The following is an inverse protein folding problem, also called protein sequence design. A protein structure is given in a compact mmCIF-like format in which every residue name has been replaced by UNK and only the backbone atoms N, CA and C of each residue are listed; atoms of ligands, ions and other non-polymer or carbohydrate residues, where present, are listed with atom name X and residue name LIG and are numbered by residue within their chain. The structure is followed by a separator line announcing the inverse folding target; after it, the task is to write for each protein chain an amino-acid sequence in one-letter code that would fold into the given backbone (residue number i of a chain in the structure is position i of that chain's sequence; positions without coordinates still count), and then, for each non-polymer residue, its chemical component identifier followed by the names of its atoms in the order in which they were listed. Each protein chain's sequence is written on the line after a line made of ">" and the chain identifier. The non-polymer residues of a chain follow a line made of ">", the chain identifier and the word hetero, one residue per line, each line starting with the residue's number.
data_IF_303551034382
#
_entry.id   IF_303551034382
#
_cell.length_a   1.000
_cell.length_b   1.000
_cell.length_c   1.000
_cell.angle_alpha   90.00
_cell.angle_beta   90.00
_cell.angle_gamma   90.00
#
_symmetry.space_group_name_H-M   'P 1'
#
loop_
_entity.id
_entity.type
_entity.pdbx_description
1 polymer ?
#
# COMPACT_ATOMS: atom_id res chain seq x y z
N UNK A 1 -2.55 28.16 15.29
CA UNK A 1 -3.84 27.74 14.77
C UNK A 1 -3.58 26.48 13.90
N UNK A 2 -2.23 26.68 12.92
CA UNK A 2 -2.43 25.55 12.03
C UNK A 2 -1.76 24.35 12.91
N UNK A 3 -0.65 24.77 14.02
CA UNK A 3 0.32 23.45 14.72
C UNK A 3 -1.04 22.50 15.83
N UNK A 4 -2.15 23.00 16.09
CA UNK A 4 -2.98 22.34 16.49
C UNK A 4 -4.01 21.81 15.53
N UNK A 5 -3.86 21.60 14.85
CA UNK A 5 -4.92 21.21 13.59
C UNK A 5 -4.81 19.97 13.09
N UNK A 6 -5.43 18.47 13.47
CA UNK A 6 -4.87 17.15 12.93
C UNK A 6 -4.62 17.14 11.36
N UNK A 7 -6.14 17.64 10.83
CA UNK A 7 -5.76 18.21 9.16
C UNK A 7 -4.48 17.97 9.00
N UNK A 8 -4.20 19.71 9.24
CA UNK A 8 -2.83 20.30 8.70
C UNK A 8 -2.02 19.53 8.99
N UNK A 9 -1.69 19.03 10.31
CA UNK A 9 -0.97 18.04 10.61
C UNK A 9 -0.55 16.70 9.50
N UNK A 10 -1.63 16.20 9.82
CA UNK A 10 -1.77 14.87 8.71
C UNK A 10 -1.40 14.79 7.45
N UNK A 11 -1.90 15.98 6.71
CA UNK A 11 -1.74 16.72 5.66
C UNK A 11 -0.26 16.93 5.06
N UNK A 12 0.34 17.59 6.07
CA UNK A 12 1.63 18.02 6.00
C UNK A 12 2.98 16.72 5.88
N UNK A 13 2.52 15.89 6.42
CA UNK A 13 3.25 15.12 6.99
C UNK A 13 2.91 13.68 5.84
N UNK A 14 1.50 13.56 5.37
CA UNK A 14 1.48 12.38 4.46
C UNK A 14 2.04 12.77 3.06
N UNK A 15 1.96 14.12 2.78
CA UNK A 15 2.48 15.15 1.65
C UNK A 15 4.30 14.68 1.79
N UNK A 16 5.43 14.88 2.53
CA UNK A 16 6.02 14.40 3.26
C UNK A 16 6.96 13.33 3.08
N UNK A 17 6.10 12.30 3.46
CA UNK A 17 5.91 10.45 3.70
C UNK A 17 5.94 10.22 2.17
N UNK A 18 5.07 10.09 1.48
CA UNK A 18 4.84 10.07 -0.32
C UNK A 18 5.70 10.65 -0.85
N UNK A 19 6.90 11.59 -0.53
CA UNK A 19 7.82 11.73 -1.48
C UNK A 19 8.71 10.87 -1.20
N UNK A 20 8.77 10.32 0.32
CA UNK A 20 10.41 9.76 1.07
C UNK A 20 9.89 8.34 -0.23
N UNK A 21 8.18 7.74 -0.24
CA UNK A 21 7.79 6.31 -0.74
C UNK A 21 8.21 6.94 -1.97
N UNK A 22 7.48 7.51 -2.80
CA UNK A 22 7.45 7.75 -3.90
C UNK A 22 8.90 7.70 -4.81
N UNK A 23 10.23 8.74 -4.10
CA UNK A 23 10.92 8.35 -4.36
C UNK A 23 11.72 6.97 -4.13
N UNK A 24 11.70 6.16 -3.42
CA UNK A 24 12.43 4.08 -3.16
C UNK A 24 11.42 3.44 -4.21
N UNK A 25 10.03 4.00 -4.36
CA UNK A 25 9.86 2.81 -5.46
C UNK A 25 9.74 3.01 -7.02
N UNK A 26 10.07 4.56 -7.20
CA UNK A 26 10.64 4.78 -8.49
C UNK A 26 11.02 3.66 -9.21
N UNK A 27 12.15 3.21 -8.60
CA UNK A 27 13.26 2.10 -8.82
C UNK A 27 12.36 1.08 -8.93
N UNK A 28 11.66 0.40 -8.83
CA UNK A 28 11.01 -0.24 -9.12
C UNK A 28 9.62 -0.09 -10.14
N UNK A 29 9.70 0.87 -10.71
CA UNK A 29 8.66 1.21 -11.93
C UNK A 29 7.27 1.19 -11.39
N UNK A 30 7.27 1.57 -10.29
CA UNK A 30 5.56 1.51 -9.84
C UNK A 30 5.35 2.51 -8.79
N UNK A 31 4.22 2.83 -8.66
CA UNK A 31 3.90 4.14 -7.48
C UNK A 31 3.68 3.02 -6.05
N UNK A 32 3.88 3.94 -4.98
CA UNK A 32 3.42 3.04 -3.98
C UNK A 32 2.45 2.22 -4.03
N UNK A 33 1.26 2.86 -4.07
CA UNK A 33 -0.05 2.49 -3.96
C UNK A 33 -0.13 1.42 -5.04
N UNK A 34 0.16 1.25 -5.61
CA UNK A 34 0.48 -0.22 -6.83
C UNK A 34 1.44 -1.21 -6.28
N UNK A 35 2.27 -0.60 -5.77
CA UNK A 35 2.98 -1.83 -4.77
C UNK A 35 2.38 -2.10 -3.52
N UNK A 36 1.89 -1.50 -3.23
CA UNK A 36 1.07 -2.08 -1.51
C UNK A 36 -0.19 -3.16 -2.60
N UNK A 37 -0.31 -2.53 -3.30
CA UNK A 37 -1.84 -3.58 -3.42
C UNK A 37 -1.35 -4.82 -4.49
N UNK A 38 -0.05 -5.10 -5.12
CA UNK A 38 0.87 -6.26 -5.24
C UNK A 38 0.54 -7.11 -4.16
N UNK A 39 1.68 -6.62 -3.07
CA UNK A 39 1.80 -7.30 -1.45
C UNK A 39 0.34 -7.36 -1.33
N UNK A 40 -0.93 -6.93 -1.36
CA UNK A 40 -2.27 -7.39 -0.76
C UNK A 40 -2.60 -8.15 -1.21
N UNK A 41 -2.27 -8.25 -2.60
CA UNK A 41 -2.77 -9.57 -3.61
C UNK A 41 -1.94 -10.64 -3.77
N UNK A 42 -0.93 -10.77 -3.14
CA UNK A 42 -0.14 -11.82 -2.68
C UNK A 42 -0.08 -12.65 -1.41
N UNK A 43 -0.49 -11.48 -0.21
CA UNK A 43 -0.55 -11.85 1.00
C UNK A 43 -2.18 -12.62 1.05
N UNK A 44 -3.04 -12.21 0.06
CA UNK A 44 -4.57 -12.50 0.65
C UNK A 44 -5.06 -13.51 -0.83
N UNK A 45 -4.50 -15.01 -0.72
CA UNK A 45 -5.03 -16.09 -1.97
C UNK A 45 -6.42 -15.65 -2.01
N UNK A 46 -6.44 -15.89 -3.59
CA UNK A 46 -8.27 -16.17 -3.79
C UNK A 46 -9.06 -14.66 -3.54
N UNK A 47 -8.17 -13.25 -3.58
CA UNK A 47 -8.83 -12.00 -3.00
C UNK A 47 -9.72 -11.87 -3.99
N UNK A 48 -10.97 -11.18 -3.87
CA UNK A 48 -11.44 -10.69 -4.94
C UNK A 48 -11.88 -9.27 -4.88
N UNK A 49 -11.56 -8.79 -6.56
CA UNK A 49 -11.39 -6.61 -6.53
C UNK A 49 -12.24 -6.42 -5.45
N UNK A 50 -13.55 -6.93 -5.04
CA UNK A 50 -14.10 -6.14 -4.25
C UNK A 50 -13.90 -6.47 -2.66
N UNK A 51 -13.22 -7.50 -2.25
CA UNK A 51 -12.62 -7.77 -1.25
C UNK A 51 -11.39 -6.57 -0.86
N UNK A 52 -10.17 -6.94 -2.10
CA UNK A 52 -9.25 -5.48 -1.80
C UNK A 52 -9.50 -3.93 -1.87
N UNK A 53 -10.59 -3.71 -2.45
CA UNK A 53 -11.43 -2.13 -2.24
C UNK A 53 -11.66 -1.89 -0.99
N UNK A 54 -12.34 -2.81 -0.29
CA UNK A 54 -12.40 -3.06 1.18
C UNK A 54 -10.91 -2.90 2.13
N UNK A 55 -9.90 -4.08 1.77
CA UNK A 55 -8.84 -3.74 2.31
C UNK A 55 -8.10 -2.73 1.89
N UNK A 56 -8.23 -2.57 1.14
CA UNK A 56 -7.30 -0.86 1.38
C UNK A 56 -7.98 0.39 0.87
N UNK A 57 -9.48 0.22 1.21
CA UNK A 57 -10.07 1.65 1.37
C UNK A 57 -10.07 2.42 0.19
N UNK A 58 -10.29 1.58 -1.14
CA UNK A 58 -10.27 2.45 -2.54
C UNK A 58 -11.43 2.29 -2.89
N UNK A 59 -12.02 3.36 -3.44
CA UNK A 59 -13.33 3.20 -4.66
C UNK A 59 -12.70 1.80 -5.48
N UNK A 60 -14.29 0.92 -5.82
CA UNK A 60 -14.07 -0.24 -6.95
C UNK A 60 -13.68 0.27 -7.82
N UNK A 61 -13.54 1.75 -8.77
CA UNK A 61 -13.12 1.76 -9.85
C UNK A 61 -11.73 2.03 -9.84
N UNK A 62 -11.06 2.82 -8.65
CA UNK A 62 -9.70 2.88 -8.60
C UNK A 62 -9.46 1.74 -8.36
N UNK A 63 -9.68 0.69 -8.17
CA UNK A 63 -9.00 -1.24 -7.97
C UNK A 63 -9.04 -1.18 -9.12
N UNK A 64 -10.24 -1.42 -10.06
CA UNK A 64 -10.43 -2.00 -11.54
C UNK A 64 -8.45 -1.20 -12.20
N UNK A 65 -8.54 -0.16 -11.90
CA UNK A 65 -7.55 0.97 -13.01
C UNK A 65 -6.41 0.16 -12.13
N UNK A 66 -5.95 0.01 -10.68
CA UNK A 66 -4.79 -0.14 -10.67
C UNK A 66 -4.76 -1.68 -10.79
N UNK A 67 -5.48 -2.40 -10.98
CA UNK A 67 -5.08 -3.94 -11.07
C UNK A 67 -5.07 -4.14 -12.44
N UNK A 68 -5.80 -3.11 -13.69
CA UNK A 68 -5.40 -3.46 -15.11
C UNK A 68 -4.05 -2.47 -15.41
N UNK A 69 -3.59 -1.67 -14.37
CA UNK A 69 -2.07 -1.48 -14.92
C UNK A 69 -1.32 -2.42 -14.22
N UNK A 70 -1.50 -3.27 -13.51
CA UNK A 70 -0.31 -4.25 -13.13
C UNK A 70 -0.29 -6.00 -13.96
N UNK A 71 -2.16 -5.96 -14.24
CA UNK A 71 -2.12 -6.61 -15.36
C UNK A 71 -1.48 -6.43 -16.79
N UNK A 72 -1.23 -5.20 -17.26
CA UNK A 72 -0.52 -5.05 -18.33
C UNK A 72 1.14 -5.54 -18.03
N UNK A 73 1.17 -4.99 -16.73
CA UNK A 73 2.81 -5.05 -16.55
C UNK A 73 3.14 -6.17 -16.27
N UNK A 74 1.95 -7.37 -16.06
CA UNK A 74 1.80 -8.98 -15.96
C UNK A 74 2.49 -9.38 -14.61
N UNK A 75 2.35 -8.57 -13.76
CA UNK A 75 2.28 -8.60 -12.51
C UNK A 75 1.55 -9.40 -11.58
N UNK A 76 0.28 -9.28 -12.36
CA UNK A 76 -1.18 -9.66 -11.76
C UNK A 76 -1.78 -10.40 -12.80
N UNK A 77 -2.83 -11.49 -12.61
CA UNK A 77 -3.54 -12.39 -13.64
C UNK A 77 -5.38 -12.69 -13.01
N UNK A 78 -6.57 -12.16 -13.61
CA UNK A 78 -7.57 -12.65 -13.50
C UNK A 78 -7.86 -13.73 -13.53
N UNK A 79 -8.56 -14.52 -12.49
CA UNK A 79 -9.12 -16.04 -12.35
C UNK A 79 -10.19 -16.19 -12.01
N UNK A 80 -11.01 -17.10 -12.89
CA UNK A 80 -12.52 -17.38 -12.64
C UNK A 80 -12.96 -16.25 -12.83
N UNK A 81 -13.30 -15.80 -14.30
CA UNK A 81 -13.74 -14.43 -14.49
C UNK A 81 -15.84 -14.47 -14.99
N UNK A 82 -15.72 -15.34 -13.98
CA UNK A 82 -17.28 -15.10 -13.86
C UNK A 82 -17.93 -14.82 -12.77
N UNK A 83 -18.72 -15.60 -11.80
CA UNK A 83 -19.27 -14.95 -10.76
C UNK A 83 -18.42 -15.67 -9.19
N UNK A 84 -17.43 -14.20 -8.84
CA UNK A 84 -16.38 -14.26 -7.73
C UNK A 84 -15.41 -14.24 -8.50
N UNK A 85 -14.90 -13.67 -9.23
CA UNK A 85 -13.40 -13.87 -9.82
C UNK A 85 -12.47 -13.24 -9.21
N UNK A 86 -11.57 -14.11 -9.21
CA UNK A 86 -10.41 -13.64 -8.18
C UNK A 86 -9.19 -13.21 -8.93
N UNK A 87 -7.41 -12.58 -7.70
CA UNK A 87 -6.71 -12.14 -8.35
C UNK A 87 -5.65 -13.10 -7.82
N UNK A 88 -4.71 -12.92 -8.48
CA UNK A 88 -3.01 -13.79 -8.40
C UNK A 88 -1.85 -13.16 -9.29
N UNK A 89 -0.92 -12.92 -8.24
CA UNK A 89 0.21 -12.73 -8.89
C UNK A 89 0.82 -13.77 -9.94
N UNK A 90 1.28 -13.07 -10.56
CA UNK A 90 2.11 -13.85 -11.48
C UNK A 90 3.30 -14.86 -10.88
N UNK A 91 4.48 -15.18 -11.17
CA UNK A 91 6.11 -15.52 -11.67
C UNK A 91 6.16 -14.27 -11.34
N UNK A 92 6.62 -13.49 -12.15
CA UNK A 92 7.01 -12.04 -11.83
C UNK A 92 6.29 -11.49 -11.19
N UNK A 93 5.27 -11.23 -10.87
CA UNK A 93 4.74 -10.40 -9.58
C UNK A 93 5.32 -10.83 -8.30
N UNK A 94 5.53 -12.40 -8.16
CA UNK A 94 6.15 -12.62 -6.75
C UNK A 94 7.43 -12.12 -7.10
N UNK A 95 8.46 -12.11 -7.78
CA UNK A 95 9.69 -11.15 -7.83
C UNK A 95 9.52 -10.13 -7.18
N UNK A 96 8.81 -9.25 -8.42
CA UNK A 96 8.45 -8.02 -7.75
C UNK A 96 8.01 -7.56 -6.26
N UNK A 97 6.97 -9.04 -5.83
CA UNK A 97 6.89 -8.27 -4.38
C UNK A 97 7.85 -8.90 -3.37
N UNK A 98 9.04 -9.40 -3.63
CA UNK A 98 9.91 -9.67 -3.44
C UNK A 98 10.94 -8.28 -3.13
N UNK A 99 10.99 -7.38 -3.98
CA UNK A 99 11.55 -6.13 -4.42
C UNK A 99 11.05 -5.32 -3.17
N UNK A 100 9.67 -4.88 -3.27
CA UNK A 100 8.78 -4.22 -2.80
C UNK A 100 9.15 -4.32 -1.33
N UNK A 101 8.72 -5.53 -0.40
CA UNK A 101 9.20 -5.98 0.82
C UNK A 101 10.50 -5.26 0.99
N UNK A 102 11.50 -5.78 0.31
CA UNK A 102 12.99 -4.82 0.56
C UNK A 102 12.94 -3.57 0.86
N UNK A 103 12.68 -2.99 -0.15
CA UNK A 103 11.96 -1.21 0.07
C UNK A 103 11.14 -0.82 1.00
N UNK A 104 10.20 -1.66 1.43
CA UNK A 104 9.26 -1.43 2.60
C UNK A 104 10.43 -1.64 4.26
N UNK A 105 11.02 -2.72 4.32
CA UNK A 105 11.56 -2.88 5.02
C UNK A 105 12.67 -1.99 5.55
N UNK A 106 13.26 -1.60 4.38
CA UNK A 106 14.09 0.09 4.65
C UNK A 106 13.16 1.39 5.02
N UNK A 107 12.37 1.31 4.57
CA UNK A 107 11.42 2.53 4.66
C UNK A 107 11.04 2.21 5.85
N UNK A 108 10.77 1.33 6.42
CA UNK A 108 9.94 0.99 7.82
C UNK A 108 11.72 1.50 8.91
N UNK A 109 12.84 0.87 8.53
CA UNK A 109 13.68 1.37 9.41
C UNK A 109 14.22 2.43 9.36
N UNK A 110 13.98 3.17 8.58
CA UNK A 110 14.42 4.77 8.16
C UNK A 110 13.70 5.53 9.32
N UNK A 111 12.34 5.55 9.10
CA UNK A 111 11.41 5.94 10.03
C UNK A 111 11.16 5.83 11.45
N UNK A 112 11.39 4.40 11.93
CA UNK A 112 12.01 4.03 12.82
C UNK A 112 13.01 4.18 13.73
N UNK A 113 14.22 4.65 13.15
CA UNK A 113 15.44 4.91 13.49
C UNK A 113 15.30 6.85 13.79
N UNK A 114 14.85 7.57 12.76
CA UNK A 114 14.34 8.80 12.64
C UNK A 114 13.41 9.19 14.15
N UNK A 115 12.91 8.44 14.38
CA UNK A 115 11.51 8.74 15.85
C UNK A 115 12.15 8.07 17.21
N UNK A 116 12.68 7.21 16.69
CA UNK A 116 13.16 6.11 17.56
C UNK A 116 11.65 4.99 17.94
N UNK A 117 12.34 4.01 18.42
CA UNK A 117 11.57 2.37 18.49
C UNK A 117 10.50 2.96 19.23
N UNK A 118 10.56 3.12 20.35
CA UNK A 118 9.25 3.94 21.27
C UNK A 118 8.21 4.24 20.35
N UNK A 119 8.43 5.82 20.24
CA UNK A 119 7.89 6.83 19.28
C UNK A 119 7.37 6.37 18.33
N UNK A 120 7.71 5.50 17.50
CA UNK A 120 6.95 5.31 16.03
C UNK A 120 5.89 3.99 16.42
N UNK A 121 6.47 3.18 17.41
CA UNK A 121 5.20 2.18 18.11
C UNK A 121 4.13 2.96 18.18
N UNK A 122 4.51 4.10 19.38
CA UNK A 122 3.25 4.70 20.49
C UNK A 122 2.48 5.30 18.94
N UNK A 123 3.51 5.72 17.58
CA UNK A 123 2.45 6.40 16.70
C UNK A 123 1.42 5.75 15.87
N UNK A 124 2.17 4.90 15.31
CA UNK A 124 1.32 3.85 14.40
C UNK A 124 0.50 3.24 15.32
N UNK A 125 0.38 3.12 16.97
CA UNK A 125 -0.50 2.79 17.46
C UNK A 125 -2.00 3.23 17.46
N UNK A 126 -1.83 4.99 17.94
CA UNK A 126 -2.17 6.04 17.97
C UNK A 126 -3.35 6.67 16.66
N UNK A 127 -2.44 6.21 15.43
CA UNK A 127 -2.56 6.22 14.39
C UNK A 127 -3.96 5.71 14.13
N UNK A 128 -3.72 3.95 14.20
CA UNK A 128 -4.49 3.21 14.30
C UNK A 128 -5.88 3.45 14.90
N UNK A 129 -5.55 3.52 16.41
CA UNK A 129 -6.32 4.11 16.68
C UNK A 129 -7.75 5.16 16.85
N UNK A 130 -7.37 6.51 15.78
CA UNK A 130 -7.62 7.43 15.69
C UNK A 130 -8.57 6.74 14.72
N UNK A 131 -7.93 6.20 13.55
CA UNK A 131 -8.54 5.57 12.46
C UNK A 131 -10.15 4.74 12.65
N UNK A 132 -9.87 3.86 14.06
CA UNK A 132 -10.90 2.93 14.32
C UNK A 132 -12.22 3.75 15.28
N UNK A 133 -11.83 4.81 14.86
CA UNK A 133 -12.59 5.64 16.27
C UNK A 133 -13.21 6.71 15.89
N UNK A 134 -12.72 7.15 14.74
CA UNK A 134 -13.43 8.19 13.72
C UNK A 134 -14.30 7.79 12.70
#
# INVERSE_FOLDING_TARGET
>A
MFEECIYFNLATLTRKISKIWQDEFERLSLSPSHGYLLVAIADNKHISQKQLSELMELDASTITRFVDSLAVKGLVERKNKGKGGTLAVTKLGRSRVKSIQRVMNKLFDRVQNSLGKKKFRDFISDLQEAHRTL
#
